data_IF_092970705120
#
_entry.id   IF_092970705120
#
_cell.length_a   1.000
_cell.length_b   1.000
_cell.length_c   1.000
_cell.angle_alpha   90.00
_cell.angle_beta   90.00
_cell.angle_gamma   90.00
#
_symmetry.space_group_name_H-M   'P 1'
#
loop_
_entity.id
_entity.type
_entity.pdbx_description
1 polymer ?
#
# COMPACT_ATOMS: atom_id res chain seq x y z
N UNK A 1 -29.43 -10.05 25.18
CA UNK A 1 -29.49 -9.75 23.58
C UNK A 1 -28.04 -9.56 23.09
N UNK A 2 -27.67 -10.63 22.22
CA UNK A 2 -26.00 -10.26 21.68
C UNK A 2 -26.30 -9.95 20.08
N UNK A 3 -26.69 -8.97 20.47
CA UNK A 3 -25.91 -7.69 19.57
C UNK A 3 -24.56 -8.32 18.00
N UNK A 4 -25.42 -8.82 17.07
CA UNK A 4 -24.32 -8.89 15.81
C UNK A 4 -23.05 -8.34 15.61
N UNK A 5 -22.39 -8.11 16.69
CA UNK A 5 -21.25 -7.32 15.97
C UNK A 5 -20.47 -7.29 14.44
N UNK A 6 -21.62 -6.33 13.88
CA UNK A 6 -20.91 -6.33 12.20
C UNK A 6 -18.95 -6.18 12.32
N UNK A 7 -18.57 -7.32 11.61
CA UNK A 7 -17.32 -7.98 10.94
C UNK A 7 -16.57 -6.42 10.04
N UNK A 8 -17.23 -5.46 9.94
CA UNK A 8 -17.67 -4.70 8.51
C UNK A 8 -15.76 -3.27 9.30
N UNK A 9 -15.44 -3.48 10.87
CA UNK A 9 -14.46 -3.16 10.87
C UNK A 9 -13.31 -4.18 10.91
N UNK A 10 -13.46 -5.08 10.91
CA UNK A 10 -12.08 -5.87 10.48
C UNK A 10 -12.30 -6.18 9.12
N UNK A 11 -12.84 -5.84 7.92
CA UNK A 11 -12.76 -5.98 6.92
C UNK A 11 -11.84 -4.53 6.30
N UNK A 12 -12.46 -3.69 7.02
CA UNK A 12 -12.00 -2.12 6.68
C UNK A 12 -10.59 -1.70 7.46
N UNK A 13 -9.70 -3.02 8.38
CA UNK A 13 -8.68 -2.77 9.00
C UNK A 13 -7.75 -4.05 7.76
N UNK A 14 -8.43 -4.68 7.43
CA UNK A 14 -7.66 -5.76 6.56
C UNK A 14 -7.76 -5.23 4.96
N UNK A 15 -8.65 -4.61 4.86
CA UNK A 15 -8.30 -4.01 3.39
C UNK A 15 -6.81 -3.12 2.81
N UNK A 16 -6.42 -2.85 4.18
CA UNK A 16 -4.81 -2.37 4.19
C UNK A 16 -3.58 -3.14 3.40
N UNK A 17 -3.41 -4.01 4.00
CA UNK A 17 -2.44 -5.20 3.48
C UNK A 17 -2.89 -5.70 1.92
N UNK A 18 -4.08 -5.98 2.08
CA UNK A 18 -4.82 -6.43 0.51
C UNK A 18 -4.71 -5.45 -0.83
N UNK A 19 -5.11 -4.14 -0.26
CA UNK A 19 -4.78 -3.25 -1.27
C UNK A 19 -3.85 -2.81 -1.37
N UNK A 20 -2.13 -2.85 -0.54
CA UNK A 20 -1.25 -2.55 -0.66
C UNK A 20 -0.08 -3.79 -1.11
N UNK A 21 -0.99 -5.17 -1.66
CA UNK A 21 -0.44 -6.38 -2.20
C UNK A 21 -1.42 -6.40 -3.31
N UNK A 22 -2.34 -5.57 -3.60
CA UNK A 22 -3.21 -5.12 -5.04
C UNK A 22 -1.87 -4.20 -5.83
N UNK A 23 -1.44 -3.28 -5.26
CA UNK A 23 -0.68 -2.07 -5.56
C UNK A 23 0.43 -2.70 -6.19
N UNK A 24 1.23 -3.59 -5.08
CA UNK A 24 2.55 -4.29 -5.58
C UNK A 24 2.35 -5.27 -7.19
N UNK A 25 1.62 -5.92 -7.16
CA UNK A 25 0.94 -6.80 -7.93
C UNK A 25 0.79 -6.10 -9.92
N UNK A 26 0.10 -5.06 -9.74
CA UNK A 26 -0.25 -4.38 -10.74
C UNK A 26 0.48 -3.20 -11.19
N UNK A 27 1.51 -2.63 -10.48
CA UNK A 27 2.82 -2.31 -10.68
C UNK A 27 3.37 -3.61 -11.29
N UNK A 28 3.97 -4.60 -10.95
CA UNK A 28 4.48 -5.45 -11.31
C UNK A 28 4.43 -5.91 -12.75
N UNK A 29 2.63 -6.27 -13.41
CA UNK A 29 2.57 -6.25 -14.75
C UNK A 29 2.18 -5.26 -15.25
N UNK A 30 2.69 -4.03 -14.88
CA UNK A 30 2.81 -2.89 -15.67
C UNK A 30 4.31 -2.71 -15.97
N UNK A 31 5.20 -2.56 -14.88
CA UNK A 31 6.48 -2.71 -15.50
C UNK A 31 6.83 -4.11 -16.32
N UNK A 32 6.77 -4.80 -15.95
CA UNK A 32 6.51 -6.24 -17.36
C UNK A 32 6.12 -5.55 -18.71
N UNK A 33 5.10 -5.41 -19.02
CA UNK A 33 4.47 -4.77 -19.63
C UNK A 33 5.84 -3.55 -20.51
N UNK A 34 6.15 -2.68 -19.61
CA UNK A 34 6.82 -1.87 -19.99
C UNK A 34 7.85 -1.98 -20.47
N UNK A 35 9.20 -3.05 -19.62
CA UNK A 35 10.17 -3.82 -20.20
C UNK A 35 10.23 -4.69 -21.52
N UNK A 36 9.03 -5.35 -21.84
CA UNK A 36 8.90 -5.88 -23.19
C UNK A 36 8.59 -4.57 -24.48
N UNK A 37 8.57 -3.26 -24.25
CA UNK A 37 7.93 -2.47 -24.74
C UNK A 37 9.26 -1.95 -25.34
N UNK A 38 10.47 -1.55 -24.22
CA UNK A 38 11.12 -1.16 -24.28
C UNK A 38 12.22 -1.83 -24.69
N UNK A 39 12.62 -3.54 -24.89
CA UNK A 39 13.48 -4.23 -25.39
C UNK A 39 12.80 -4.66 -26.92
N UNK A 40 11.44 -4.51 -27.03
CA UNK A 40 11.17 -4.60 -28.89
C UNK A 40 11.26 -2.85 -29.35
N UNK A 41 11.78 -2.08 -28.98
CA UNK A 41 12.21 -0.36 -29.51
C UNK A 41 12.68 -0.67 -30.26
N UNK A 42 13.05 0.41 -31.37
CA UNK A 42 14.10 0.28 -32.30
C UNK A 42 15.80 0.90 -32.01
N UNK A 43 15.61 1.39 -30.71
CA UNK A 43 16.87 2.49 -29.73
C UNK A 43 17.05 1.06 -28.77
N UNK A 44 16.71 0.15 -28.33
CA UNK A 44 17.66 -0.94 -27.66
C UNK A 44 18.50 -1.64 -27.71
N UNK A 45 19.37 -1.30 -27.40
CA UNK A 45 21.24 -1.35 -27.85
C UNK A 45 21.64 -2.45 -26.87
N UNK A 46 20.81 -3.16 -25.97
CA UNK A 46 20.54 -4.35 -24.65
C UNK A 46 20.99 -5.05 -25.41
N UNK A 47 21.38 -6.63 -24.25
CA UNK A 47 21.21 -7.80 -24.30
C UNK A 47 19.83 -8.35 -24.68
N UNK A 48 19.03 -8.97 -24.73
CA UNK A 48 17.63 -9.65 -24.61
C UNK A 48 18.31 -10.20 -22.57
N UNK A 49 16.73 -9.67 -21.91
CA UNK A 49 16.91 -10.28 -20.57
C UNK A 49 16.48 -11.77 -20.69
N UNK A 50 17.49 -12.46 -19.74
CA UNK A 50 16.75 -14.01 -19.30
C UNK A 50 15.00 -13.86 -19.10
N UNK A 51 14.29 -15.50 -18.90
CA UNK A 51 13.09 -14.96 -18.59
C UNK A 51 12.72 -14.11 -17.52
N UNK A 52 13.51 -14.50 -16.39
CA UNK A 52 13.49 -13.75 -14.90
C UNK A 52 13.83 -12.71 -14.65
N UNK A 53 14.55 -12.20 -15.85
CA UNK A 53 15.41 -10.67 -15.30
C UNK A 53 14.57 -9.80 -16.12
N UNK A 54 14.71 -8.35 -15.94
CA UNK A 54 14.41 -7.22 -16.21
C UNK A 54 15.38 -6.51 -16.37
N UNK A 55 15.40 -5.45 -17.53
CA UNK A 55 16.27 -4.40 -17.75
C UNK A 55 16.77 -3.62 -16.17
N UNK A 56 17.81 -2.94 -16.38
CA UNK A 56 18.25 -2.22 -15.48
C UNK A 56 17.09 -1.47 -14.68
N UNK A 57 16.20 -0.17 -15.44
CA UNK A 57 15.53 0.53 -15.37
C UNK A 57 14.29 -0.41 -14.68
N UNK A 58 13.82 -1.24 -15.15
CA UNK A 58 12.89 -2.32 -15.19
C UNK A 58 12.59 -2.60 -13.36
N UNK A 59 14.47 -3.17 -13.03
CA UNK A 59 14.62 -3.57 -11.95
C UNK A 59 14.88 -2.46 -10.63
N UNK A 60 14.97 -1.11 -11.13
CA UNK A 60 15.58 -0.38 -10.21
C UNK A 60 13.35 0.97 -9.87
N UNK A 61 13.09 0.53 -11.12
CA UNK A 61 11.54 0.85 -10.84
C UNK A 61 10.74 -0.27 -10.00
N UNK A 62 10.84 -1.70 -10.20
CA UNK A 62 10.22 -2.51 -9.32
C UNK A 62 10.79 -2.60 -7.86
N UNK A 63 11.93 -2.34 -7.47
CA UNK A 63 12.30 -2.26 -6.36
C UNK A 63 11.92 -1.01 -5.56
N UNK A 64 11.91 0.42 -6.16
CA UNK A 64 10.85 1.19 -5.36
C UNK A 64 9.42 1.12 -5.48
N UNK A 65 8.70 0.53 -6.00
CA UNK A 65 7.26 -0.12 -5.97
C UNK A 65 7.68 -0.74 -4.84
N UNK A 66 8.16 -1.81 -5.10
CA UNK A 66 7.94 -3.10 -3.81
C UNK A 66 8.34 -2.58 -2.67
N UNK A 67 9.77 -1.65 -2.51
CA UNK A 67 9.73 -0.92 -0.86
C UNK A 67 8.86 -0.53 -0.69
N UNK A 68 8.08 0.47 -1.66
CA UNK A 68 6.99 1.72 -1.01
C UNK A 68 5.54 0.47 -0.65
N UNK A 69 5.68 -0.57 -1.46
CA UNK A 69 4.51 -1.39 -0.71
C UNK A 69 4.43 -1.86 -0.06
N UNK A 70 6.17 -2.92 0.88
CA UNK A 70 6.27 -3.59 1.75
C UNK A 70 5.97 -2.81 2.71
N UNK A 71 6.86 -0.97 2.50
CA UNK A 71 6.40 -0.26 4.08
C UNK A 71 4.94 0.07 3.76
N UNK A 72 4.52 0.43 3.24
CA UNK A 72 2.76 0.65 3.29
C UNK A 72 2.01 -0.80 3.83
N UNK A 73 2.42 -2.09 3.21
CA UNK A 73 1.72 -3.13 3.78
C UNK A 73 1.97 -3.42 5.28
N UNK A 74 3.27 -3.13 5.80
CA UNK A 74 3.38 -3.67 7.07
C UNK A 74 2.89 -2.54 8.40
N UNK A 75 2.62 -1.09 7.73
CA UNK A 75 2.52 -0.55 8.45
C UNK A 75 0.59 -0.74 8.60
N UNK A 76 0.26 -0.68 7.75
CA UNK A 76 -1.06 -1.46 7.79
C UNK A 76 -1.14 -2.64 8.02
N UNK A 77 -0.40 -3.96 8.40
CA UNK A 77 -0.31 -4.79 9.41
C UNK A 77 -0.44 -4.08 10.89
N UNK A 78 0.28 -3.09 11.05
CA UNK A 78 0.38 -2.56 12.56
C UNK A 78 -0.85 -2.18 12.51
N UNK A 79 -1.41 -1.30 12.06
CA UNK A 79 -3.03 -0.78 12.22
C UNK A 79 -4.01 -1.66 12.42
N UNK A 80 -3.87 -2.65 11.41
CA UNK A 80 -4.96 -3.84 11.85
C UNK A 80 -4.80 -4.27 13.54
N UNK A 81 -3.64 -4.32 13.14
CA UNK A 81 -2.92 -5.00 15.21
C UNK A 81 -3.59 -3.78 16.17
N UNK A 82 -2.97 -2.98 15.84
CA UNK A 82 -3.64 -2.25 16.92
C UNK A 82 -5.47 -1.76 17.28
N UNK A 83 -5.84 -1.74 15.73
CA UNK A 83 -7.48 -1.59 16.19
C UNK A 83 -8.10 -2.80 16.79
N UNK A 84 -7.32 -4.19 16.71
CA UNK A 84 -8.18 -5.43 17.08
C UNK A 84 -7.22 -5.15 18.84
N UNK A 85 -6.07 -4.91 19.14
CA UNK A 85 -6.12 -4.82 20.64
C UNK A 85 -7.02 -3.33 21.22
N UNK A 86 -7.72 -2.61 20.25
CA UNK A 86 -7.92 -1.20 21.02
C UNK A 86 -9.85 -1.27 21.44
N UNK A 87 -10.06 -3.05 20.26
CA UNK A 87 -11.47 -3.43 20.52
C UNK A 87 -11.44 -4.09 21.85
N UNK A 88 -10.46 -4.71 22.00
CA UNK A 88 -10.07 -5.77 23.41
C UNK A 88 -10.01 -4.62 24.94
N UNK A 89 -9.96 -3.38 25.10
CA UNK A 89 -10.18 -2.92 26.17
C UNK A 89 -8.91 -2.74 26.52
N UNK A 90 -8.36 -2.77 26.62
CA UNK A 90 -6.94 -2.68 26.92
C UNK A 90 -6.14 -1.58 27.84
N UNK A 91 -5.52 -1.51 29.48
CA UNK A 91 -5.06 -0.58 29.75
C UNK A 91 -3.95 0.49 29.77
N UNK A 92 -3.65 -0.18 27.90
CA UNK A 92 -2.14 0.75 27.43
C UNK A 92 -3.17 1.45 26.04
N UNK A 93 -4.36 2.19 26.37
CA UNK A 93 -4.92 2.61 25.26
C UNK A 93 -4.20 3.84 25.07
N UNK A 94 -3.77 4.61 25.38
CA UNK A 94 -3.18 6.28 25.46
C UNK A 94 -2.27 5.81 24.69
N UNK A 95 -1.39 4.74 24.62
CA UNK A 95 0.43 4.18 24.39
C UNK A 95 0.01 3.70 22.92
N UNK A 96 -1.28 2.86 22.85
CA UNK A 96 -1.61 2.79 20.92
C UNK A 96 -2.22 3.74 20.27
N UNK A 97 -2.47 4.63 20.89
CA UNK A 97 -3.10 6.07 19.92
C UNK A 97 -1.74 6.67 19.65
N UNK A 98 -0.48 6.81 20.41
CA UNK A 98 -0.02 7.75 20.19
C UNK A 98 1.51 7.05 18.97
N UNK A 99 1.49 6.03 19.53
CA UNK A 99 1.95 4.85 18.56
C UNK A 99 1.63 5.03 16.93
N UNK A 100 -0.12 5.02 17.46
CA UNK A 100 -0.84 5.19 15.92
C UNK A 100 -0.60 6.32 15.44
N UNK A 101 -0.65 7.55 16.00
CA UNK A 101 -0.50 8.89 15.41
C UNK A 101 1.30 8.58 14.53
N UNK A 102 2.09 7.86 15.84
CA UNK A 102 3.75 7.87 14.84
C UNK A 102 3.52 7.59 13.67
N UNK A 103 3.13 6.54 13.86
CA UNK A 103 2.98 5.11 12.27
C UNK A 103 2.39 6.20 11.66
N UNK A 104 1.52 6.94 11.51
CA UNK A 104 0.47 7.82 10.30
C UNK A 104 1.82 8.56 9.53
N UNK A 105 3.02 8.84 10.08
CA UNK A 105 3.61 10.04 9.16
C UNK A 105 4.57 9.12 7.82
N UNK A 106 5.16 7.86 8.88
CA UNK A 106 6.11 7.00 7.44
C UNK A 106 4.80 6.45 6.37
N UNK A 107 3.98 5.74 7.03
CA UNK A 107 2.56 5.28 6.03
C UNK A 107 2.16 6.56 4.89
N UNK A 108 2.07 7.95 5.54
CA UNK A 108 1.75 9.01 4.66
C UNK A 108 2.83 9.02 3.68
N UNK A 109 4.37 8.90 3.77
CA UNK A 109 5.15 9.30 3.40
C UNK A 109 5.15 8.19 1.74
N UNK A 110 5.02 6.87 2.19
CA UNK A 110 4.52 5.83 1.51
C UNK A 110 3.58 6.27 0.50
N UNK A 111 2.56 6.30 0.83
CA UNK A 111 1.31 6.76 -0.04
C UNK A 111 1.57 7.87 -1.08
N UNK A 112 2.77 9.26 -0.19
CA UNK A 112 3.17 10.19 -1.10
C UNK A 112 4.19 10.04 -1.99
N UNK A 113 5.13 9.13 -1.68
CA UNK A 113 5.91 8.22 -2.84
C UNK A 113 5.25 7.87 -3.73
N UNK A 114 3.99 7.03 -3.52
CA UNK A 114 3.35 6.47 -4.96
C UNK A 114 2.33 7.68 -5.77
N UNK A 115 2.19 8.59 -5.10
CA UNK A 115 1.35 9.84 -5.88
C UNK A 115 2.41 10.41 -6.61
N UNK A 116 3.72 10.69 -6.66
CA UNK A 116 4.97 11.02 -7.23
C UNK A 116 5.00 9.89 -8.60
N UNK A 117 4.43 8.53 -8.80
CA UNK A 117 4.33 7.74 -9.28
C UNK A 117 6.16 7.33 -9.72
N UNK A 118 6.48 6.62 -9.26
CA UNK A 118 7.65 6.46 -9.34
C UNK A 118 8.23 6.11 -10.66
N UNK A 119 7.22 5.06 -11.45
CA UNK A 119 7.33 4.98 -12.53
C UNK A 119 7.91 5.86 -13.56
N UNK A 120 6.90 6.77 -13.74
CA UNK A 120 6.77 7.74 -14.80
C UNK A 120 8.39 8.50 -14.34
N UNK A 121 8.83 9.05 -13.06
CA UNK A 121 9.76 9.66 -12.51
C UNK A 121 11.04 9.26 -12.68
N UNK A 122 11.27 7.72 -12.77
CA UNK A 122 12.63 7.04 -13.14
C UNK A 122 12.62 6.71 -14.31
N UNK A 123 11.27 6.62 -15.13
CA UNK A 123 11.58 6.66 -16.64
C UNK A 123 12.34 7.62 -17.52
N UNK A 124 11.84 8.56 -17.42
CA UNK A 124 11.95 10.57 -17.52
C UNK A 124 13.23 10.51 -16.95
N UNK A 125 13.87 10.00 -15.91
CA UNK A 125 15.12 10.13 -15.09
C UNK A 125 16.19 9.42 -16.08
N UNK A 126 15.62 8.05 -16.30
CA UNK A 126 16.61 6.86 -17.78
C UNK A 126 16.35 7.61 -19.04
N UNK A 127 15.78 8.42 -19.33
CA UNK A 127 15.48 8.82 -21.02
C UNK A 127 15.30 7.95 -21.50
N UNK A 128 13.81 7.12 -20.94
CA UNK A 128 14.07 5.82 -22.25
C UNK A 128 12.30 5.89 -22.14
N UNK A 129 12.79 6.37 -23.85
CA UNK A 129 10.89 6.46 -24.35
C UNK A 129 10.18 5.55 -24.54
N UNK A 130 10.83 3.22 -25.16
CA UNK A 130 10.39 2.97 -25.72
C UNK A 130 9.44 2.30 -24.06
N UNK A 131 9.63 2.60 -22.92
CA UNK A 131 10.18 1.96 -21.52
C UNK A 131 8.18 3.00 -21.06
N UNK A 132 8.62 4.09 -21.63
CA UNK A 132 7.40 5.33 -20.73
C UNK A 132 6.30 4.88 -21.73
N UNK A 133 6.19 4.43 -23.27
CA UNK A 133 5.17 3.99 -24.40
C UNK A 133 4.50 2.90 -24.09
N UNK A 134 5.53 1.92 -23.49
CA UNK A 134 4.66 0.63 -22.82
C UNK A 134 4.44 0.65 -21.64
N UNK A 135 4.26 1.65 -20.93
CA UNK A 135 3.41 1.98 -19.65
C UNK A 135 2.20 1.96 -20.04
N UNK A 136 1.13 0.65 -19.17
CA UNK A 136 -0.23 0.94 -19.58
C UNK A 136 -0.84 2.15 -18.63
N UNK A 137 -2.19 2.70 -19.79
CA UNK A 137 -2.71 3.62 -19.28
C UNK A 137 -3.47 3.93 -17.78
N UNK A 138 -3.87 2.59 -17.29
CA UNK A 138 -4.05 2.36 -15.96
C UNK A 138 -3.26 2.69 -15.08
N UNK A 139 -1.57 2.50 -15.23
CA UNK A 139 -0.72 2.19 -14.05
C UNK A 139 -0.80 3.46 -13.52
N UNK A 140 -0.73 4.77 -13.79
CA UNK A 140 -0.75 5.45 -13.01
C UNK A 140 -2.44 5.92 -12.00
N UNK A 141 -3.39 5.20 -12.14
CA UNK A 141 -4.27 5.27 -11.27
C UNK A 141 -4.06 4.09 -10.26
N UNK A 142 -3.06 3.33 -10.05
CA UNK A 142 -3.01 1.88 -9.23
C UNK A 142 -2.11 2.96 -7.69
N UNK A 143 -2.15 4.18 -6.98
CA UNK A 143 -1.69 4.47 -6.54
C UNK A 143 -3.53 5.01 -5.23
N UNK A 144 -4.42 5.13 -5.97
CA UNK A 144 -5.74 4.73 -5.76
C UNK A 144 -5.87 3.76 -4.93
N UNK A 145 -5.25 2.66 -4.75
CA UNK A 145 -5.29 1.29 -4.19
C UNK A 145 -4.60 1.82 -2.88
N UNK A 146 -3.74 2.01 -2.06
CA UNK A 146 -2.93 2.50 -1.23
C UNK A 146 -3.81 4.03 -0.21
N UNK A 147 -4.38 4.92 -1.43
CA UNK A 147 -5.10 5.84 -0.50
C UNK A 147 -6.60 5.52 -0.63
N UNK A 148 -6.57 4.47 -0.70
CA UNK A 148 -8.42 3.71 -0.51
C UNK A 148 -7.97 2.70 1.07
N UNK A 149 -6.36 2.01 0.75
CA UNK A 149 -5.95 1.39 1.80
C UNK A 149 -6.17 2.63 3.30
N UNK A 150 -5.47 3.45 2.85
CA UNK A 150 -5.05 4.40 4.49
C UNK A 150 -6.55 4.77 4.91
N UNK A 151 -7.61 5.38 3.85
CA UNK A 151 -8.79 6.03 4.01
C UNK A 151 -9.56 4.71 4.68
N UNK A 152 -9.56 3.38 4.35
CA UNK A 152 -10.24 2.32 5.13
C UNK A 152 -9.93 2.09 6.02
N UNK A 153 -8.33 2.02 6.45
CA UNK A 153 -7.82 1.84 8.02
C UNK A 153 -8.11 3.13 8.99
N UNK A 154 -7.86 4.16 8.33
CA UNK A 154 -8.19 5.55 9.25
C UNK A 154 -10.14 5.19 9.80
N UNK A 155 -10.99 4.72 8.59
CA UNK A 155 -12.65 4.32 9.24
C UNK A 155 -12.58 3.41 10.42
N UNK A 156 -11.68 2.30 10.20
CA UNK A 156 -11.65 0.97 10.20
C UNK A 156 -10.80 1.30 12.36
N UNK A 157 -10.01 2.20 12.71
CA UNK A 157 -9.00 2.20 13.84
C UNK A 157 -10.24 3.43 14.62
N UNK A 158 -11.21 4.44 13.86
CA UNK A 158 -12.27 5.21 14.64
C UNK A 158 -12.95 4.49 14.77
N UNK A 159 -13.43 3.05 14.21
CA UNK A 159 -14.65 2.59 14.58
C UNK A 159 -14.48 1.57 15.44
N UNK A 160 -13.58 1.20 16.10
CA UNK A 160 -12.68 0.49 16.73
C UNK A 160 -12.69 1.19 17.88
N UNK A 161 -12.13 2.07 17.90
CA UNK A 161 -11.94 3.09 19.42
C UNK A 161 -13.12 3.22 19.71
N UNK A 162 -14.60 3.66 19.06
CA UNK A 162 -15.80 3.46 19.35
C UNK A 162 -16.61 2.49 20.19
N UNK A 163 -16.04 1.05 19.66
CA UNK A 163 -16.52 -0.27 19.99
C UNK A 163 -15.54 -0.19 21.70
N UNK A 164 -14.24 -0.03 21.39
CA UNK A 164 -13.88 -0.90 23.05
C UNK A 164 -14.37 0.67 24.03
N UNK A 165 -14.68 1.90 23.60
CA UNK A 165 -15.60 2.67 25.23
C UNK A 165 -16.74 1.95 25.18
N UNK A 166 -17.44 1.32 24.18
CA UNK A 166 -18.99 0.90 24.70
C UNK A 166 -18.72 -0.06 25.08
N UNK A 167 -17.79 -1.30 25.57
CA UNK A 167 -17.39 -2.67 25.94
C UNK A 167 -16.92 -2.22 27.30
N UNK A 168 -15.85 -1.08 27.68
CA UNK A 168 -16.06 -1.01 28.81
C UNK A 168 -16.92 -0.22 29.87
N UNK A 169 -17.90 0.77 29.33
CA UNK A 169 -18.72 1.47 29.85
C UNK A 169 -19.79 0.11 30.33
N UNK A 170 -19.80 -1.13 29.70
CA UNK A 170 -20.93 -1.86 30.36
C UNK A 170 -20.14 -2.89 30.97
N UNK A 171 -18.91 -3.08 31.25
CA UNK A 171 -17.97 -3.61 32.20
C UNK A 171 -18.55 -3.07 33.53
N UNK A 172 -18.52 -1.81 33.40
CA UNK A 172 -18.64 -1.01 34.98
C UNK A 172 -19.74 -0.50 35.34
N UNK A 173 -20.58 -1.14 34.83
CA UNK A 173 -22.05 -0.56 35.26
C UNK A 173 -23.23 -1.63 35.27
#
# INVERSE_FOLDING_TARGET
MTGSRRPITLYLLALGPVLAAAYAGANLVAIKAAVRAQVASPEWEGALPGPDEMTALGTDVWRVVLMTALLAGALAVAYAVIGLLLRRGSRKRTFLFVLSGVLMVPYALAVFVALLNPVAGLAALYDTPGFTAGLPGWQGGTVVLLVVAALSQAIGLSAATGEGRRALAAESG
#
